data_IF_775785120067
#
_entry.id   IF_775785120067
#
_cell.length_a   1.000
_cell.length_b   1.000
_cell.length_c   1.000
_cell.angle_alpha   90.00
_cell.angle_beta   90.00
_cell.angle_gamma   90.00
#
_symmetry.space_group_name_H-M   'P 1'
#
loop_
_entity.id
_entity.type
_entity.pdbx_description
1 polymer ?
#
# COMPACT_ATOMS: atom_id res chain seq x y z
N UNK A 1 0.18 -20.34 17.36
CA UNK A 1 1.55 -19.98 16.95
C UNK A 1 2.14 -18.78 17.15
N UNK A 2 3.62 -18.93 17.88
CA UNK A 2 4.08 -17.71 18.36
C UNK A 2 4.97 -17.21 17.61
N UNK A 3 5.26 -16.07 17.38
CA UNK A 3 6.43 -14.97 16.54
C UNK A 3 7.55 -15.84 16.71
N UNK A 4 8.24 -15.77 16.18
CA UNK A 4 10.24 -15.86 16.67
C UNK A 4 10.59 -14.82 16.76
N UNK A 5 11.83 -14.83 17.68
CA UNK A 5 12.51 -13.62 18.04
C UNK A 5 12.98 -12.71 17.17
N UNK A 6 13.22 -13.06 16.13
CA UNK A 6 13.61 -11.86 15.32
C UNK A 6 11.96 -11.04 14.46
N UNK A 7 11.38 -12.07 14.22
CA UNK A 7 9.75 -11.51 13.59
C UNK A 7 9.42 -10.77 14.51
N UNK A 8 9.64 -10.76 16.06
CA UNK A 8 9.36 -9.99 16.78
C UNK A 8 10.56 -8.42 17.28
N UNK A 9 11.44 -8.72 16.64
CA UNK A 9 12.89 -7.61 16.35
C UNK A 9 12.50 -6.88 15.52
N UNK A 10 11.98 -7.63 13.88
CA UNK A 10 11.71 -6.79 12.81
C UNK A 10 10.35 -5.67 13.32
N UNK A 11 8.87 -6.41 13.91
CA UNK A 11 8.03 -5.88 14.02
C UNK A 11 8.53 -4.86 15.20
N UNK A 12 8.95 -4.48 15.86
CA UNK A 12 9.38 -3.71 16.67
C UNK A 12 10.39 -2.55 16.13
N UNK A 13 11.05 -3.37 15.16
CA UNK A 13 11.67 -1.78 14.26
C UNK A 13 10.88 -1.14 13.23
N UNK A 14 9.87 -2.14 13.43
CA UNK A 14 8.80 -1.13 11.82
C UNK A 14 7.95 -0.23 12.88
N UNK A 15 7.10 -0.43 14.37
CA UNK A 15 6.66 0.30 15.52
C UNK A 15 7.59 1.67 15.21
N UNK A 16 8.89 1.38 15.69
CA UNK A 16 9.92 2.72 15.65
C UNK A 16 9.60 3.68 14.40
N UNK A 17 9.57 2.66 13.09
CA UNK A 17 9.85 3.44 12.75
C UNK A 17 8.90 4.14 11.78
N UNK A 18 7.38 3.57 12.44
CA UNK A 18 6.22 4.02 12.23
C UNK A 18 6.00 5.80 13.13
N UNK A 19 6.21 5.24 14.23
CA UNK A 19 6.63 6.56 15.26
C UNK A 19 7.19 7.90 14.46
N UNK A 20 8.34 7.18 14.02
CA UNK A 20 9.35 8.64 13.23
C UNK A 20 8.59 8.80 11.93
N UNK A 21 7.59 7.93 11.17
CA UNK A 21 6.78 8.39 10.05
C UNK A 21 6.08 9.26 10.66
N UNK A 22 5.13 9.14 11.57
CA UNK A 22 3.91 10.41 11.94
C UNK A 22 4.61 11.42 12.70
N UNK A 23 5.74 11.40 13.55
CA UNK A 23 6.87 12.47 13.58
C UNK A 23 7.19 13.55 12.41
N UNK A 24 7.75 12.65 11.44
CA UNK A 24 8.24 13.59 10.25
C UNK A 24 7.00 13.97 9.36
N UNK A 25 5.82 13.26 9.49
CA UNK A 25 5.03 13.90 9.11
C UNK A 25 4.34 14.93 9.03
N UNK A 26 4.03 15.38 10.44
CA UNK A 26 3.76 16.16 11.47
C UNK A 26 4.65 17.73 11.37
N UNK A 27 6.04 17.24 11.50
CA UNK A 27 7.19 18.00 11.05
C UNK A 27 6.94 18.78 9.13
N UNK A 28 6.76 17.85 8.38
CA UNK A 28 6.37 18.76 7.16
C UNK A 28 5.52 19.01 7.03
N UNK A 29 4.03 18.70 7.54
CA UNK A 29 2.79 19.34 7.28
C UNK A 29 2.87 20.92 8.13
N UNK A 30 3.72 20.74 9.26
CA UNK A 30 3.99 22.38 10.10
C UNK A 30 4.93 23.28 8.94
N UNK A 31 5.82 22.67 8.47
CA UNK A 31 6.84 23.52 7.62
C UNK A 31 6.55 23.89 6.06
N UNK A 32 5.75 23.12 5.49
CA UNK A 32 4.55 23.69 4.37
C UNK A 32 3.51 24.26 4.48
N UNK A 33 2.95 24.30 5.68
CA UNK A 33 2.12 25.30 6.15
C UNK A 33 2.83 26.32 6.23
N UNK A 34 3.52 26.81 6.84
CA UNK A 34 4.27 27.77 7.30
C UNK A 34 5.25 28.37 5.72
N UNK A 35 5.68 27.84 5.23
CA UNK A 35 6.27 28.22 3.56
C UNK A 35 5.02 28.89 2.86
N UNK A 36 3.95 28.09 2.66
CA UNK A 36 2.67 28.65 1.79
C UNK A 36 2.06 29.50 2.55
N UNK A 37 2.22 29.62 3.82
CA UNK A 37 1.29 31.35 4.71
C UNK A 37 2.63 32.51 4.33
N UNK A 38 3.88 31.83 3.77
CA UNK A 38 5.03 33.00 3.64
C UNK A 38 4.99 33.21 2.25
N UNK A 39 3.88 32.27 1.40
CA UNK A 39 4.20 32.50 -0.28
C UNK A 39 5.24 32.14 -0.74
N UNK A 40 6.22 31.34 -0.04
CA UNK A 40 7.54 30.77 -0.36
C UNK A 40 7.34 29.38 -1.46
N UNK A 41 8.04 29.18 -2.27
CA UNK A 41 7.80 27.40 -2.71
C UNK A 41 8.24 26.77 -1.97
N UNK A 42 7.62 25.25 -1.77
CA UNK A 42 7.51 24.04 -0.97
C UNK A 42 8.69 23.52 -1.35
N UNK A 43 10.35 23.36 -1.03
CA UNK A 43 10.70 22.48 -1.58
C UNK A 43 10.62 21.29 -1.47
N UNK A 44 10.56 20.11 -2.44
CA UNK A 44 10.41 18.67 -2.60
C UNK A 44 10.99 18.02 -1.38
N UNK A 45 11.81 18.27 -0.95
CA UNK A 45 12.99 17.45 0.43
C UNK A 45 11.70 17.62 1.57
N UNK A 46 11.23 18.73 1.78
CA UNK A 46 10.23 19.24 2.98
C UNK A 46 8.77 17.97 2.80
N UNK A 47 8.43 18.16 1.76
CA UNK A 47 7.12 17.20 1.87
C UNK A 47 7.75 16.12 1.71
N UNK A 48 8.93 15.30 1.09
CA UNK A 48 9.15 13.97 1.28
C UNK A 48 9.83 13.52 2.73
N UNK A 49 8.55 13.33 4.12
CA UNK A 49 8.62 12.98 5.08
C UNK A 49 9.10 11.41 5.48
N UNK A 50 8.40 10.04 4.85
CA UNK A 50 9.03 9.22 4.36
C UNK A 50 10.79 9.28 4.79
N UNK A 51 11.40 9.83 3.50
CA UNK A 51 12.70 10.30 3.58
C UNK A 51 13.31 10.95 5.03
N UNK A 52 12.98 11.77 5.05
CA UNK A 52 13.15 12.11 6.76
C UNK A 52 12.99 11.39 7.64
N UNK A 53 12.03 11.01 7.92
CA UNK A 53 11.84 9.87 9.43
C UNK A 53 12.95 8.26 9.01
N UNK A 54 13.26 8.44 7.47
CA UNK A 54 14.10 7.45 7.34
C UNK A 54 15.96 7.90 8.14
N UNK A 55 16.11 8.96 7.56
CA UNK A 55 17.27 9.85 7.65
C UNK A 55 17.27 9.64 9.03
N UNK A 56 16.39 10.74 9.99
CA UNK A 56 16.73 10.48 11.53
C UNK A 56 17.13 9.17 11.74
N UNK A 57 16.25 8.08 11.76
CA UNK A 57 16.42 6.61 11.79
C UNK A 57 18.24 6.32 11.79
N UNK A 58 18.28 6.08 10.62
CA UNK A 58 20.14 6.42 10.38
C UNK A 58 20.92 7.05 11.08
N UNK A 59 20.63 8.13 10.82
CA UNK A 59 21.85 9.01 12.24
C UNK A 59 22.00 8.46 13.89
N UNK A 60 20.57 7.66 13.85
CA UNK A 60 20.24 7.31 15.28
C UNK A 60 20.86 5.64 15.06
N UNK A 61 20.98 5.29 13.83
CA UNK A 61 21.83 3.80 13.90
C UNK A 61 20.47 2.67 14.10
N UNK A 62 19.29 2.78 13.71
CA UNK A 62 18.04 2.54 13.85
C UNK A 62 17.42 2.00 13.18
N UNK A 63 18.49 1.73 11.64
CA UNK A 63 18.50 1.33 10.24
C UNK A 63 19.66 -0.02 9.97
N UNK A 64 18.70 -0.99 9.06
CA UNK A 64 19.76 -2.33 8.95
C UNK A 64 20.97 -1.93 8.44
N UNK A 65 21.90 -2.56 8.33
CA UNK A 65 23.23 -2.50 7.87
C UNK A 65 23.58 -3.40 6.72
N UNK A 66 24.47 -3.38 5.81
CA UNK A 66 24.78 -2.19 5.34
C UNK A 66 23.79 -1.14 4.88
N UNK A 67 24.18 0.12 5.35
CA UNK A 67 23.38 1.46 4.92
C UNK A 67 23.17 1.54 3.52
N UNK A 68 22.22 1.48 3.09
CA UNK A 68 21.29 1.62 1.27
C UNK A 68 20.68 3.15 1.72
N UNK A 69 21.25 3.80 0.75
CA UNK A 69 20.40 5.06 0.27
C UNK A 69 18.99 5.00 0.68
N UNK A 70 18.17 5.41 0.77
CA UNK A 70 16.81 5.33 0.85
C UNK A 70 16.48 5.96 -0.63
N UNK A 71 15.33 4.65 -0.96
CA UNK A 71 14.83 4.89 -2.40
C UNK A 71 13.55 5.93 -1.99
N UNK A 72 13.32 6.48 -2.82
CA UNK A 72 12.15 7.15 -2.98
C UNK A 72 11.48 6.76 -4.04
N UNK A 73 9.72 6.50 -3.21
CA UNK A 73 8.54 6.12 -3.85
C UNK A 73 7.86 7.68 -4.06
N UNK A 74 6.70 7.84 -5.13
CA UNK A 74 6.19 9.04 -5.70
C UNK A 74 4.76 8.58 -5.92
N UNK A 75 3.72 8.60 -5.36
CA UNK A 75 2.15 8.27 -5.57
C UNK A 75 1.92 9.68 -7.07
N UNK A 76 0.73 8.33 -7.99
CA UNK A 76 0.85 9.32 -9.25
C UNK A 76 0.23 10.64 -9.30
N UNK A 77 -0.21 11.02 -8.06
CA UNK A 77 -1.01 12.04 -7.29
C UNK A 77 0.11 13.11 -6.89
N UNK A 78 1.58 12.64 -7.11
CA UNK A 78 2.98 13.63 -6.72
C UNK A 78 3.38 13.36 -4.56
N UNK A 79 2.59 12.86 -4.24
CA UNK A 79 2.77 13.20 -2.68
C UNK A 79 3.68 11.28 -2.49
N UNK A 80 4.55 11.59 -1.84
CA UNK A 80 5.89 10.38 -1.52
C UNK A 80 4.80 9.32 -0.67
N UNK A 81 5.24 8.55 -1.18
CA UNK A 81 5.00 6.85 -0.46
C UNK A 81 6.19 6.51 0.51
N UNK A 82 5.02 6.36 2.09
CA UNK A 82 5.93 5.43 3.10
C UNK A 82 6.42 3.80 2.42
N UNK A 83 7.32 3.40 2.29
CA UNK A 83 8.26 2.64 2.04
C UNK A 83 9.58 1.59 2.97
N UNK A 84 8.82 0.34 3.25
CA UNK A 84 9.76 -0.55 3.97
C UNK A 84 9.76 -2.05 3.12
N UNK A 85 10.98 -2.83 3.58
CA UNK A 85 10.76 -3.81 3.37
C UNK A 85 11.49 -4.71 4.94
N UNK A 86 10.75 -5.79 5.06
CA UNK A 86 11.09 -7.05 6.03
C UNK A 86 11.61 -7.72 4.75
N UNK A 87 13.15 -7.87 5.41
CA UNK A 87 13.85 -8.80 4.74
C UNK A 87 13.88 -10.45 6.00
N UNK A 88 13.71 -11.34 4.88
CA UNK A 88 13.00 -12.74 6.17
C UNK A 88 13.34 -13.95 4.79
N UNK A 89 14.50 -14.91 5.21
CA UNK A 89 14.62 -15.99 4.50
C UNK A 89 13.25 -16.84 4.55
N UNK A 90 13.41 -17.79 2.90
CA UNK A 90 12.30 -18.52 2.65
C UNK A 90 12.32 -19.63 3.80
N UNK A 91 10.89 -19.59 3.87
CA UNK A 91 10.25 -20.47 5.03
C UNK A 91 10.13 -19.91 6.16
N UNK A 92 10.90 -18.29 6.37
CA UNK A 92 10.68 -17.86 7.75
C UNK A 92 9.76 -17.25 8.18
N UNK A 93 8.38 -17.69 7.39
CA UNK A 93 6.99 -16.98 7.77
C UNK A 93 6.81 -15.45 6.98
N UNK A 94 7.07 -15.40 5.70
CA UNK A 94 6.79 -13.60 5.66
C UNK A 94 5.41 -13.54 5.75
N UNK A 95 4.20 -14.07 4.76
CA UNK A 95 3.10 -14.01 5.26
C UNK A 95 2.24 -14.02 6.50
N UNK A 96 3.04 -15.05 7.51
CA UNK A 96 3.09 -14.25 8.78
C UNK A 96 3.19 -12.90 9.12
N UNK A 97 4.79 -11.94 9.28
CA UNK A 97 5.09 -11.41 9.70
C UNK A 97 3.93 -10.35 9.03
N UNK A 98 3.96 -10.67 7.32
CA UNK A 98 3.00 -9.44 7.37
C UNK A 98 1.35 -9.32 7.96
N UNK A 99 1.18 -10.49 7.78
CA UNK A 99 -0.22 -10.68 8.70
C UNK A 99 -0.22 -9.62 10.37
N UNK A 100 1.11 -9.46 11.38
CA UNK A 100 1.70 -9.15 12.02
C UNK A 100 1.67 -8.12 12.11
N UNK A 101 2.21 -7.84 10.94
CA UNK A 101 3.00 -5.95 10.69
C UNK A 101 1.44 -5.34 10.63
N UNK A 102 0.44 -5.79 9.74
CA UNK A 102 -1.22 -5.31 9.70
C UNK A 102 -1.68 -5.35 11.32
N UNK A 103 -1.77 -5.80 12.05
CA UNK A 103 -2.03 -6.22 13.33
C UNK A 103 -1.46 -4.95 14.36
N UNK A 104 -0.08 -4.50 14.04
CA UNK A 104 0.76 -3.63 14.49
C UNK A 104 0.09 -1.97 13.85
N UNK A 105 -0.71 -2.15 12.81
CA UNK A 105 -0.66 -0.83 12.26
C UNK A 105 -1.80 -0.41 13.15
N UNK A 106 -2.65 -1.23 13.55
CA UNK A 106 -3.96 -0.75 14.71
C UNK A 106 -4.90 -0.12 14.22
N UNK A 107 -5.46 -0.57 12.96
CA UNK A 107 -6.49 -0.27 12.17
C UNK A 107 -7.61 -1.06 12.22
N UNK A 108 -8.51 -0.30 12.76
CA UNK A 108 -9.71 -0.16 12.72
C UNK A 108 -11.05 -0.23 11.44
N UNK A 109 -10.49 0.09 10.88
CA UNK A 109 -11.31 -0.15 9.05
C UNK A 109 -10.03 0.69 8.45
N UNK A 110 -10.75 0.06 6.52
CA UNK A 110 -9.82 0.84 5.36
C UNK A 110 -9.34 -0.08 5.09
N UNK A 111 -8.68 0.02 3.52
CA UNK A 111 -8.33 -0.94 2.88
C UNK A 111 -6.64 -0.72 2.93
N UNK A 112 -6.83 -2.40 2.90
CA UNK A 112 -5.40 -3.63 2.23
C UNK A 112 -5.50 -3.57 1.04
N UNK A 113 -4.40 -4.00 0.34
CA UNK A 113 -4.23 -4.69 -1.24
C UNK A 113 -3.01 -5.62 -0.58
N UNK A 114 -3.23 -7.21 -0.66
CA UNK A 114 -2.36 -8.37 -0.08
C UNK A 114 -2.28 -8.94 -1.42
N UNK A 115 -1.04 -8.65 -2.20
CA UNK A 115 -0.36 -9.57 -3.31
C UNK A 115 0.88 -10.13 -2.99
N UNK A 116 0.70 -11.25 -3.77
CA UNK A 116 1.13 -12.51 -3.52
C UNK A 116 1.71 -13.04 -5.26
N UNK A 117 2.74 -13.52 -5.61
CA UNK A 117 3.61 -13.29 -7.46
C UNK A 117 2.57 -14.44 -8.13
N UNK A 118 2.20 -15.64 -7.11
CA UNK A 118 1.68 -17.10 -8.15
C UNK A 118 0.08 -17.26 -7.90
N UNK A 119 -0.26 -17.82 -8.50
CA UNK A 119 -1.70 -18.46 -8.30
C UNK A 119 -1.61 -19.89 -7.02
N UNK A 120 -0.43 -20.28 -7.17
CA UNK A 120 -0.37 -21.57 -6.00
C UNK A 120 -0.21 -20.58 -4.72
N UNK A 121 0.62 -20.06 -4.45
CA UNK A 121 1.07 -18.94 -2.92
C UNK A 121 -0.71 -18.36 -2.75
N UNK A 122 -1.48 -17.75 -3.98
CA UNK A 122 -3.15 -17.26 -3.90
C UNK A 122 -3.41 -18.34 -2.69
N UNK A 123 -3.65 -19.70 -3.53
CA UNK A 123 -4.63 -20.68 -2.91
C UNK A 123 -4.24 -20.47 -1.69
N UNK A 124 -2.95 -20.96 -1.00
CA UNK A 124 -2.79 -21.12 0.16
C UNK A 124 -3.12 -19.81 0.92
N UNK A 125 -2.47 -18.51 0.62
CA UNK A 125 -2.57 -17.50 1.20
C UNK A 125 -4.09 -17.18 1.45
N UNK A 126 -5.23 -17.54 0.51
CA UNK A 126 -6.40 -17.59 0.84
C UNK A 126 -7.15 -18.37 1.60
N UNK A 127 -6.97 -19.79 1.93
CA UNK A 127 -7.07 -20.76 2.99
C UNK A 127 -6.79 -20.04 3.92
N UNK A 128 -5.28 -20.01 4.46
CA UNK A 128 -5.41 -19.27 6.10
C UNK A 128 -5.79 -18.31 6.39
N UNK A 129 -6.27 -16.99 5.65
CA UNK A 129 -6.24 -16.17 5.78
C UNK A 129 -8.14 -15.53 5.93
N UNK A 130 -9.11 -17.06 5.12
CA UNK A 130 -10.65 -16.82 5.62
C UNK A 130 -10.65 -17.51 7.05
N UNK A 131 -10.08 -18.85 6.91
CA UNK A 131 -10.04 -19.30 7.97
C UNK A 131 -9.73 -18.75 9.28
N UNK A 132 -10.98 -18.03 10.34
CA UNK A 132 -11.21 -17.19 11.23
C UNK A 132 -10.13 -18.20 12.45
N UNK A 133 -10.03 -19.39 12.47
CA UNK A 133 -9.25 -19.61 13.66
C UNK A 133 -7.65 -19.91 13.20
N UNK A 134 -7.48 -19.43 11.79
CA UNK A 134 -6.40 -19.72 11.52
C UNK A 134 -5.18 -18.41 12.21
N UNK A 135 -3.92 -18.49 12.76
CA UNK A 135 -3.16 -17.65 13.03
C UNK A 135 -3.12 -16.09 12.45
N UNK A 136 -2.85 -16.14 11.06
CA UNK A 136 -2.98 -14.84 10.00
C UNK A 136 -4.25 -14.53 10.27
N UNK A 137 -5.25 -14.94 10.12
CA UNK A 137 -6.45 -14.36 10.21
C UNK A 137 -6.73 -13.55 11.67
N UNK A 138 -6.37 -14.27 12.57
CA UNK A 138 -6.65 -13.81 14.14
C UNK A 138 -5.59 -12.51 14.37
N UNK A 139 -4.76 -12.01 13.55
CA UNK A 139 -3.73 -11.42 13.87
C UNK A 139 -4.46 -9.98 13.13
N UNK A 140 -5.58 -10.30 12.01
CA UNK A 140 -5.92 -9.18 11.23
C UNK A 140 -7.29 -9.02 12.25
N UNK A 141 -8.03 -9.79 13.04
CA UNK A 141 -8.88 -9.23 13.81
C UNK A 141 -8.18 -8.95 15.22
N UNK A 142 -7.87 -9.09 16.00
CA UNK A 142 -6.69 -8.34 16.81
C UNK A 142 -6.51 -6.76 16.65
N UNK A 143 -5.98 -6.57 15.33
CA UNK A 143 -5.34 -5.38 14.57
C UNK A 143 -6.64 -4.16 14.54
N UNK A 144 -7.76 -4.88 14.02
CA UNK A 144 -8.95 -4.15 13.44
C UNK A 144 -9.88 -4.07 14.75
N UNK A 145 -9.91 -4.79 15.88
CA UNK A 145 -11.05 -5.33 17.06
C UNK A 145 -12.22 -6.23 16.54
N UNK A 146 -11.98 -7.19 15.70
CA UNK A 146 -12.88 -8.08 15.03
C UNK A 146 -13.70 -7.57 13.79
N UNK A 147 -12.93 -6.70 12.96
CA UNK A 147 -13.70 -6.09 12.08
C UNK A 147 -12.96 -6.53 10.91
N UNK A 148 -13.08 -7.73 9.87
CA UNK A 148 -12.20 -8.05 9.34
C UNK A 148 -12.76 -8.58 7.85
N UNK A 149 -12.97 -7.84 6.82
CA UNK A 149 -13.65 -8.05 5.43
C UNK A 149 -12.24 -8.76 4.65
N UNK A 150 -12.15 -10.22 4.15
CA UNK A 150 -11.63 -10.71 3.30
C UNK A 150 -12.52 -10.22 2.09
N UNK A 151 -11.68 -9.86 1.05
CA UNK A 151 -12.18 -9.77 -0.43
C UNK A 151 -11.61 -10.24 -1.34
N UNK A 152 -12.00 -11.23 -2.22
CA UNK A 152 -11.06 -11.02 -3.77
C UNK A 152 -10.90 -9.69 -4.79
N UNK A 153 -10.74 -9.89 -5.95
CA UNK A 153 -10.63 -9.42 -6.88
C UNK A 153 -12.44 -8.47 -7.07
N UNK A 154 -12.74 -9.83 -7.42
CA UNK A 154 -14.06 -9.57 -8.13
C UNK A 154 -15.51 -9.45 -6.84
N UNK A 155 -15.20 -9.64 -5.97
CA UNK A 155 -15.98 -9.24 -4.61
C UNK A 155 -16.69 -8.14 -4.48
N UNK A 156 -17.99 -7.93 -4.21
CA UNK A 156 -18.42 -6.91 -4.32
C UNK A 156 -18.29 -6.42 -2.51
N UNK A 157 -18.29 -4.75 -2.75
CA UNK A 157 -18.02 -4.01 -1.42
C UNK A 157 -17.97 -2.52 -1.51
N UNK A 158 -18.41 -2.21 -0.57
CA UNK A 158 -19.09 -0.44 -0.69
C UNK A 158 -17.63 0.70 -0.20
N UNK A 159 -18.51 2.01 0.06
CA UNK A 159 -17.65 3.24 0.77
C UNK A 159 -17.72 2.07 2.40
N UNK A 160 -18.94 2.48 2.63
CA UNK A 160 -19.78 2.22 4.06
C UNK A 160 -18.62 0.60 4.64
N UNK A 161 -18.47 -0.31 3.65
CA UNK A 161 -17.00 -1.42 4.28
C UNK A 161 -16.04 -1.02 4.42
N UNK A 162 -15.44 0.02 3.52
CA UNK A 162 -13.83 0.25 4.04
C UNK A 162 -14.15 1.44 5.18
N UNK A 163 -15.22 2.09 5.46
CA UNK A 163 -15.22 2.85 6.72
C UNK A 163 -15.27 1.74 7.88
N UNK A 164 -16.19 0.54 7.78
CA UNK A 164 -16.35 -0.28 9.39
C UNK A 164 -15.60 -1.15 9.49
N UNK A 165 -14.68 -1.39 8.13
CA UNK A 165 -14.28 -3.03 8.47
C UNK A 165 -12.97 -2.86 7.97
N UNK A 166 -11.74 -3.54 8.20
CA UNK A 166 -10.21 -3.75 7.65
C UNK A 166 -10.63 -4.87 6.63
N UNK A 167 -10.80 -4.07 5.31
CA UNK A 167 -10.69 -4.77 3.55
C UNK A 167 -9.70 -4.96 3.28
N UNK A 168 -9.61 -6.14 3.63
CA UNK A 168 -8.18 -6.92 3.03
C UNK A 168 -8.58 -7.70 1.82
N UNK A 169 -7.90 -7.28 0.50
CA UNK A 169 -8.46 -7.69 -0.66
C UNK A 169 -6.71 -8.75 -1.20
N UNK A 170 -7.31 -10.05 -0.78
CA UNK A 170 -5.76 -10.72 -1.70
C UNK A 170 -5.86 -10.72 -3.59
N UNK A 171 -4.73 -10.35 -4.15
CA UNK A 171 -4.45 -10.70 -5.45
C UNK A 171 -3.49 -11.47 -5.88
N UNK A 172 -3.35 -12.20 -7.11
CA UNK A 172 -2.02 -12.78 -7.57
C UNK A 172 -1.77 -11.45 -9.07
N UNK A 173 -0.58 -11.67 -8.68
CA UNK A 173 0.37 -10.99 -9.49
C UNK A 173 0.52 -12.11 -11.10
N UNK A 174 1.05 -13.22 -10.91
CA UNK A 174 0.23 -13.70 -11.92
C UNK A 174 -0.84 -13.78 -13.42
N UNK A 175 -2.26 -13.33 -12.49
CA UNK A 175 -2.81 -12.93 -13.32
C UNK A 175 -2.88 -11.59 -13.71
N UNK A 176 -1.84 -10.84 -13.74
CA UNK A 176 -2.16 -9.39 -14.05
C UNK A 176 -0.77 -9.86 -15.50
N UNK A 177 0.45 -11.33 -15.41
CA UNK A 177 1.76 -10.96 -16.09
C UNK A 177 1.28 -11.29 -17.39
N UNK A 178 0.32 -10.75 -17.96
CA UNK A 178 0.41 -11.22 -20.02
C UNK A 178 1.03 -10.30 -20.11
N UNK A 179 2.31 -9.87 -20.22
CA UNK A 179 3.34 -9.62 -20.87
C UNK A 179 3.34 -7.92 -21.17
N UNK A 180 2.67 -7.26 -20.12
CA UNK A 180 2.68 -6.14 -20.63
C UNK A 180 2.58 -5.31 -19.16
N UNK A 181 2.54 -3.89 -18.61
CA UNK A 181 2.38 -3.45 -17.19
C UNK A 181 0.47 -2.98 -17.59
N UNK A 182 -0.14 -2.50 -18.43
CA UNK A 182 -1.40 -1.78 -19.24
C UNK A 182 -1.96 -3.67 -18.60
N UNK A 183 -1.73 -4.52 -18.57
CA UNK A 183 -2.62 -6.10 -18.25
C UNK A 183 -2.43 -5.64 -16.67
N UNK A 184 -1.48 -5.44 -15.98
CA UNK A 184 -1.91 -4.66 -14.41
C UNK A 184 -2.71 -4.34 -13.73
N UNK A 185 -2.79 -3.24 -14.73
CA UNK A 185 -3.52 -1.84 -14.32
C UNK A 185 -5.09 -2.11 -15.12
N UNK A 186 -5.14 -3.11 -16.16
CA UNK A 186 -6.49 -3.74 -16.92
C UNK A 186 -7.00 -4.25 -15.97
N UNK A 187 -6.31 -5.05 -14.98
CA UNK A 187 -7.17 -5.99 -13.80
C UNK A 187 -8.03 -5.39 -12.72
N UNK A 188 -8.03 -3.81 -12.43
CA UNK A 188 -8.81 -2.69 -12.24
C UNK A 188 -10.21 -2.46 -12.86
N UNK A 189 -9.89 -2.71 -14.07
CA UNK A 189 -11.15 -2.26 -14.63
C UNK A 189 -12.33 -2.56 -14.55
N UNK A 190 -13.42 -1.23 -14.99
CA UNK A 190 -15.03 -1.57 -14.59
C UNK A 190 -15.56 -3.06 -14.56
N UNK A 191 -16.44 -3.08 -13.25
CA UNK A 191 -17.13 -3.74 -13.35
C UNK A 191 -18.77 -3.27 -12.95
N UNK A 192 -18.74 -2.01 -12.68
CA UNK A 192 -19.82 -1.39 -12.08
C UNK A 192 -20.34 -1.58 -10.57
N UNK A 193 -19.34 -1.87 -10.18
CA UNK A 193 -19.98 -2.73 -8.79
C UNK A 193 -19.41 -1.79 -8.01
N UNK A 194 -18.87 -0.86 -8.26
CA UNK A 194 -17.94 -0.13 -7.26
C UNK A 194 -18.91 1.55 -7.51
N UNK A 195 -20.27 1.57 -7.07
CA UNK A 195 -20.80 2.82 -7.74
C UNK A 195 -21.20 3.61 -6.17
N UNK A 196 -21.80 2.88 -5.19
CA UNK A 196 -20.91 3.91 -3.46
C UNK A 196 -19.69 4.10 -3.46
N UNK A 197 -18.99 4.28 -3.96
CA UNK A 197 -17.53 5.20 -3.51
C UNK A 197 -17.76 6.61 -4.81
N UNK A 198 -18.90 6.94 -5.61
CA UNK A 198 -19.19 7.94 -6.37
C UNK A 198 -19.92 7.96 -6.48
N UNK A 199 -20.27 9.83 -6.26
CA UNK A 199 -21.81 10.94 -6.68
C UNK A 199 -21.99 10.01 -7.63
N UNK A 200 -23.70 10.26 -7.62
CA UNK A 200 -24.20 9.75 -8.68
C UNK A 200 -23.98 10.44 -9.97
N UNK A 201 -24.15 10.10 -11.73
CA UNK A 201 -23.75 10.17 -12.69
C UNK A 201 -24.09 11.40 -13.23
N UNK A 202 -25.97 12.07 -13.02
CA UNK A 202 -26.28 13.03 -13.02
C UNK A 202 -25.96 14.29 -11.68
N UNK A 203 -25.02 14.40 -10.74
CA UNK A 203 -24.53 15.04 -9.93
C UNK A 203 -23.57 15.62 -10.43
N UNK A 204 -23.45 16.85 -11.48
CA UNK A 204 -22.63 17.32 -11.66
C UNK A 204 -21.25 18.05 -10.90
N UNK A 205 -22.42 18.55 -9.76
CA UNK A 205 -21.25 19.33 -8.43
C UNK A 205 -20.59 18.52 -7.97
N UNK A 206 -20.99 17.48 -7.46
CA UNK A 206 -20.09 16.50 -6.51
C UNK A 206 -18.96 15.61 -7.77
N UNK A 207 -19.22 15.27 -8.73
CA UNK A 207 -18.38 14.82 -9.37
C UNK A 207 -17.04 16.28 -10.24
N UNK A 208 -17.61 17.12 -10.46
CA UNK A 208 -16.51 18.32 -9.99
C UNK A 208 -15.57 18.27 -8.72
N UNK A 209 -16.36 18.24 -7.67
CA UNK A 209 -15.55 18.13 -6.52
C UNK A 209 -14.74 17.38 -6.59
N UNK A 210 -14.89 16.17 -6.79
CA UNK A 210 -14.44 14.58 -6.13
C UNK A 210 -13.14 14.76 -7.03
N UNK A 211 -13.22 15.51 -8.94
CA UNK A 211 -12.07 15.66 -9.45
C UNK A 211 -11.37 16.63 -9.34
N UNK A 212 -11.81 17.59 -8.22
CA UNK A 212 -10.78 18.65 -7.83
C UNK A 212 -9.89 18.31 -6.59
N UNK A 213 -10.81 16.97 -5.69
CA UNK A 213 -9.87 16.62 -4.54
C UNK A 213 -8.83 15.54 -5.09
N UNK A 214 -8.96 14.72 -6.41
CA UNK A 214 -8.53 13.50 -6.74
C UNK A 214 -8.12 13.81 -8.09
N UNK A 215 -7.19 14.54 -8.34
CA UNK A 215 -6.62 15.40 -9.97
C UNK A 215 -5.87 14.11 -10.56
N UNK A 216 -5.89 13.20 -9.91
CA UNK A 216 -5.03 12.28 -11.06
C UNK A 216 -6.60 10.69 -11.07
N UNK A 217 -7.65 11.15 -10.72
CA UNK A 217 -8.19 9.81 -11.29
C UNK A 217 -8.79 9.25 -12.84
N UNK A 218 -9.21 8.36 -13.01
CA UNK A 218 -9.00 8.20 -14.98
C UNK A 218 -10.25 8.47 -14.68
N UNK A 219 -10.58 9.16 -16.18
CA UNK A 219 -12.33 10.11 -16.48
C UNK A 219 -13.01 8.63 -17.29
N UNK A 220 -14.27 8.62 -17.14
CA UNK A 220 -15.12 7.83 -17.83
C UNK A 220 -14.93 8.24 -19.16
N UNK A 221 -15.14 9.09 -19.65
CA UNK A 221 -14.37 9.63 -20.67
C UNK A 221 -13.76 10.58 -21.22
N UNK A 222 -13.09 10.75 -22.24
CA UNK A 222 -12.41 12.33 -22.54
C UNK A 222 -12.13 13.69 -22.29
N UNK A 223 -13.89 13.72 -22.60
CA UNK A 223 -14.64 14.79 -23.23
C UNK A 223 -15.69 14.80 -21.90
N UNK A 224 -15.52 14.09 -20.90
CA UNK A 224 -16.23 13.93 -19.36
C UNK A 224 -16.27 14.02 -18.58
N UNK A 225 -16.31 15.34 -17.35
CA UNK A 225 -15.74 15.57 -16.13
C UNK A 225 -16.45 14.85 -15.18
N UNK A 226 -16.45 13.57 -15.19
CA UNK A 226 -16.77 11.98 -14.27
C UNK A 226 -15.63 11.04 -14.10
N UNK A 227 -15.50 10.75 -13.17
CA UNK A 227 -13.82 9.83 -12.35
C UNK A 227 -14.85 8.64 -13.20
N UNK A 228 -14.43 7.91 -13.65
CA UNK A 228 -14.45 6.23 -14.03
C UNK A 228 -14.83 5.40 -12.72
N UNK A 229 -16.10 5.06 -12.95
CA UNK A 229 -16.53 4.12 -11.33
C UNK A 229 -15.77 2.41 -11.26
N UNK A 230 -13.94 2.48 -11.13
CA UNK A 230 -13.56 1.59 -10.90
C UNK A 230 -12.62 1.02 -9.74
N UNK A 231 -12.36 -0.22 -10.20
CA UNK A 231 -11.29 -0.35 -8.77
C UNK A 231 -9.74 0.65 -8.63
N UNK A 232 -9.85 0.69 -9.46
CA UNK A 232 -8.39 1.80 -9.93
C UNK A 232 -8.32 2.83 -8.90
N UNK A 233 -9.59 3.10 -9.14
CA UNK A 233 -10.04 4.84 -9.22
C UNK A 233 -10.68 4.23 -7.41
N UNK A 234 -11.03 3.77 -6.74
CA UNK A 234 -11.26 3.23 -5.88
C UNK A 234 -9.86 3.25 -4.94
N UNK A 235 -9.09 2.60 -5.62
CA UNK A 235 -7.72 2.30 -4.81
C UNK A 235 -7.09 4.03 -4.44
N UNK A 236 -6.94 4.75 -5.62
CA UNK A 236 -6.71 6.17 -5.99
C UNK A 236 -7.18 6.80 -4.37
N UNK A 237 -8.69 6.71 -4.52
CA UNK A 237 -9.45 7.27 -3.28
C UNK A 237 -8.96 6.87 -1.94
N UNK A 238 -8.98 5.84 -2.16
CA UNK A 238 -8.66 5.34 -0.33
C UNK A 238 -7.22 4.62 0.20
N UNK A 239 -6.50 5.30 -0.44
CA UNK A 239 -4.81 4.98 -0.76
C UNK A 239 -4.47 3.79 0.42
N UNK A 240 -4.67 2.79 -0.17
CA UNK A 240 -4.67 1.11 0.62
C UNK A 240 -3.20 1.25 1.28
N UNK A 241 -3.03 0.08 2.21
CA UNK A 241 -2.22 -0.21 2.62
C UNK A 241 -1.31 -1.35 1.63
N UNK A 242 -0.68 -1.46 0.53
CA UNK A 242 -0.56 -2.15 0.07
C UNK A 242 0.65 -3.41 0.54
N UNK A 243 0.40 -4.80 0.65
CA UNK A 243 1.28 -5.62 1.29
C UNK A 243 2.02 -6.21 0.05
N UNK A 244 3.23 -6.61 -0.27
CA UNK A 244 3.89 -6.97 -1.31
C UNK A 244 4.74 -8.69 -0.87
N UNK A 245 3.81 -10.13 -0.54
CA UNK A 245 4.46 -10.95 -0.31
C UNK A 245 5.60 -11.49 -1.14
N UNK A 246 6.94 -12.07 -1.12
CA UNK A 246 7.27 -12.86 -1.84
C UNK A 246 7.51 -11.93 -3.05
N UNK A 247 8.03 -10.08 -2.49
CA UNK A 247 8.46 -9.59 -3.49
C UNK A 247 9.80 -9.83 -4.87
N UNK A 248 10.61 -10.27 -4.76
CA UNK A 248 11.90 -10.74 -5.66
C UNK A 248 11.17 -11.46 -6.45
N UNK A 249 9.87 -12.13 -6.29
CA UNK A 249 9.43 -13.00 -7.37
C UNK A 249 8.27 -12.17 -8.38
N UNK A 250 7.63 -10.49 -7.68
CA UNK A 250 6.96 -9.62 -8.53
C UNK A 250 7.72 -9.05 -9.06
N UNK A 251 9.00 -8.80 -8.95
CA UNK A 251 9.77 -7.58 -9.71
C UNK A 251 10.48 -8.11 -10.68
N UNK A 252 10.42 -9.78 -11.13
CA UNK A 252 10.97 -10.45 -12.50
C UNK A 252 12.22 -10.34 -12.20
N UNK A 253 13.25 -10.96 -13.64
CA UNK A 253 14.57 -11.15 -13.63
C UNK A 253 15.23 -9.24 -13.93
N UNK A 254 16.21 -9.52 -13.78
CA UNK A 254 16.27 -7.86 -13.38
C UNK A 254 16.47 -7.22 -14.52
N UNK A 255 15.81 -5.83 -14.56
CA UNK A 255 15.75 -4.81 -15.62
C UNK A 255 14.47 -4.01 -15.73
N UNK A 256 14.03 -3.51 -16.55
CA UNK A 256 12.96 -2.38 -17.06
C UNK A 256 11.72 -2.71 -16.36
N UNK A 257 11.40 -4.48 -16.08
CA UNK A 257 10.14 -4.52 -16.14
C UNK A 257 10.33 -4.55 -14.14
N UNK A 258 10.89 -4.55 -13.86
CA UNK A 258 10.78 -4.00 -11.89
C UNK A 258 10.78 -3.08 -11.91
N UNK A 259 11.33 -1.73 -12.76
CA UNK A 259 10.81 -0.40 -12.14
C UNK A 259 9.12 0.16 -12.81
N UNK A 260 8.69 -0.61 -13.78
CA UNK A 260 7.24 -0.62 -14.55
C UNK A 260 6.46 -1.37 -13.22
N UNK A 261 6.79 -2.63 -12.30
CA UNK A 261 5.82 -3.14 -11.67
C UNK A 261 6.10 -2.32 -10.25
N UNK A 262 7.01 -1.72 -10.04
CA UNK A 262 7.07 -0.40 -9.19
C UNK A 262 6.33 0.83 -9.01
N UNK A 263 5.95 1.28 -10.54
CA UNK A 263 5.46 2.41 -11.18
C UNK A 263 3.96 2.01 -10.98
N UNK A 264 3.80 0.82 -11.18
CA UNK A 264 2.38 0.37 -11.40
C UNK A 264 1.87 0.30 -9.91
N UNK A 265 2.34 -0.26 -8.70
CA UNK A 265 1.96 0.02 -7.22
C UNK A 265 1.75 1.45 -7.19
N UNK A 266 3.00 2.15 -7.39
CA UNK A 266 2.75 3.71 -7.09
C UNK A 266 1.65 4.32 -7.80
N UNK A 267 0.85 4.01 -8.86
CA UNK A 267 -0.28 4.79 -9.39
C UNK A 267 -1.69 3.94 -8.81
N UNK A 268 -1.03 3.32 -7.59
CA UNK A 268 -2.77 3.10 -6.93
C UNK A 268 -2.80 3.70 -5.85
N UNK A 269 -1.84 4.70 -5.49
CA UNK A 269 -1.55 5.74 -4.44
C UNK A 269 -1.19 5.47 -3.42
N UNK A 270 -0.72 4.36 -2.70
CA UNK A 270 -0.80 3.48 -1.44
C UNK A 270 -0.23 4.85 -0.42
N UNK A 271 -0.88 4.64 0.86
CA UNK A 271 -0.66 4.92 1.62
C UNK A 271 0.36 4.43 2.70
N UNK A 272 1.08 3.25 2.46
CA UNK A 272 2.13 2.74 2.69
C UNK A 272 2.21 1.64 1.97
N UNK A 273 3.44 0.84 1.88
CA UNK A 273 4.16 -0.22 1.10
C UNK A 273 4.78 -0.87 1.64
N UNK A 274 4.53 -2.28 2.28
CA UNK A 274 5.23 -3.16 2.88
C UNK A 274 5.85 -4.42 2.52
N UNK A 275 6.78 -4.24 2.01
CA UNK A 275 7.41 -5.36 1.51
C UNK A 275 8.06 -6.65 2.32
N UNK A 276 7.45 -8.01 1.57
CA UNK A 276 8.42 -8.80 2.26
C UNK A 276 9.36 -9.97 1.24
N UNK A 277 10.43 -9.77 2.04
CA UNK A 277 11.44 -10.70 0.64
C UNK A 277 12.39 -11.44 1.07
N UNK A 278 12.95 -12.34 0.95
CA UNK A 278 14.41 -13.19 0.94
C UNK A 278 15.13 -12.18 0.52
N UNK A 279 15.21 -11.81 -0.54
CA UNK A 279 16.42 -11.47 -1.29
C UNK A 279 16.40 -9.81 -1.87
N UNK A 280 15.87 -8.74 -0.97
CA UNK A 280 15.62 -7.07 -1.36
C UNK A 280 16.53 -6.50 -2.20
N UNK A 281 16.12 -5.81 -3.03
CA UNK A 281 16.86 -4.93 -4.15
C UNK A 281 17.47 -3.52 -3.49
N UNK A 282 19.17 -3.71 -3.65
CA UNK A 282 19.24 -2.46 -2.72
C UNK A 282 18.89 -1.42 -3.39
N UNK A 283 18.57 -1.11 -4.66
CA UNK A 283 17.70 0.31 -5.72
C UNK A 283 16.19 0.42 -5.66
N UNK A 284 15.59 -0.82 -4.35
CA UNK A 284 14.07 -0.80 -4.44
C UNK A 284 13.54 -1.36 -3.16
N UNK A 285 14.54 -1.42 -2.65
CA UNK A 285 14.02 -2.07 -1.33
C UNK A 285 14.38 -0.90 0.01
N UNK A 286 13.61 -0.48 1.11
CA UNK A 286 13.99 0.33 2.14
C UNK A 286 14.53 -0.46 3.23
N UNK A 287 15.13 -1.01 3.74
CA UNK A 287 15.48 -2.01 4.81
C UNK A 287 15.68 -1.31 6.14
#
# INVERSE_FOLDING_TARGET
>A
MELKEYQIRALDAFVRWRHELAAAQERSATAVAALEQAGVPVPADIRNHPKGAWQTLAEAGQVAKPFLPYVERTAAAGFPIPHLCFKVPTGGGKTLLGAAALERLNRSSGLTLWMVPSNAIYQQTREKLWDRQHPYRQMLERGSGGRVKMLEKDDPFTAADVEHYLCVMLLSLQSANRRNNRDFLRMFRDSGRYTSFFPASDDAMANARLLERFTDLDPSAPDRPIAKQSLFNVFKMKRPVVVLDEAHKAYGRQGNESDEFVQSVNRLNPGLVIELSATPSCARSNL
#
